data_IF_017025929192
#
_entry.id   IF_017025929192
#
_cell.length_a   1.000
_cell.length_b   1.000
_cell.length_c   1.000
_cell.angle_alpha   90.00
_cell.angle_beta   90.00
_cell.angle_gamma   90.00
#
_symmetry.space_group_name_H-M   'P 1'
#
loop_
_entity.id
_entity.type
_entity.pdbx_description
1 polymer ?
#
# COMPACT_ATOMS: atom_id res chain seq x y z
N UNK A 1 -40.97 28.30 12.04
CA UNK A 1 -41.84 27.20 12.61
C UNK A 1 -41.45 27.45 14.18
N UNK A 2 -42.71 27.01 14.52
CA UNK A 2 -42.94 26.74 16.36
C UNK A 2 -41.87 25.88 16.63
N UNK A 3 -41.67 26.15 17.57
CA UNK A 3 -40.92 24.67 18.49
C UNK A 3 -41.92 23.66 18.88
N UNK A 4 -43.18 23.78 19.38
CA UNK A 4 -43.68 23.06 20.01
C UNK A 4 -44.35 21.97 18.78
N UNK A 5 -44.60 22.43 17.84
CA UNK A 5 -45.28 22.04 16.67
C UNK A 5 -44.15 20.78 16.05
N UNK A 6 -42.76 21.36 15.88
CA UNK A 6 -41.69 20.44 15.19
C UNK A 6 -41.28 19.74 16.78
N UNK A 7 -41.34 19.36 17.30
CA UNK A 7 -41.31 18.73 19.04
C UNK A 7 -42.21 17.41 18.48
N UNK A 8 -43.66 17.94 18.40
CA UNK A 8 -44.50 17.25 18.96
C UNK A 8 -44.46 16.39 16.96
N UNK A 9 -44.32 16.78 15.99
CA UNK A 9 -44.30 16.07 14.77
C UNK A 9 -43.28 15.55 14.90
N UNK A 10 -42.19 15.51 15.08
CA UNK A 10 -40.64 14.79 15.06
C UNK A 10 -40.56 13.61 16.01
N UNK A 11 -41.38 13.76 17.74
CA UNK A 11 -41.89 12.60 17.57
C UNK A 11 -42.58 11.83 16.99
N UNK A 12 -43.46 11.91 16.52
CA UNK A 12 -44.93 11.24 15.72
C UNK A 12 -43.89 10.35 14.78
N UNK A 13 -43.39 11.12 13.69
CA UNK A 13 -42.55 10.69 12.50
C UNK A 13 -41.49 9.71 13.35
N UNK A 14 -40.81 9.90 14.50
CA UNK A 14 -39.80 8.44 15.01
C UNK A 14 -40.17 7.88 15.66
N UNK A 15 -41.45 7.81 16.25
CA UNK A 15 -42.28 6.98 16.74
C UNK A 15 -42.85 5.66 15.48
N UNK A 16 -43.37 6.47 14.63
CA UNK A 16 -43.73 6.19 12.92
C UNK A 16 -42.32 5.20 12.17
N UNK A 17 -41.65 5.31 12.90
CA UNK A 17 -40.16 5.12 11.73
C UNK A 17 -40.09 5.42 10.19
N UNK A 18 -40.41 7.22 10.61
CA UNK A 18 -40.76 7.40 9.05
C UNK A 18 -39.78 8.61 9.18
N UNK A 19 -38.06 7.83 9.06
CA UNK A 19 -36.85 8.61 9.45
C UNK A 19 -36.75 9.75 8.54
N UNK A 20 -36.78 9.19 7.03
CA UNK A 20 -36.65 10.68 5.90
C UNK A 20 -37.43 11.68 6.40
N UNK A 21 -38.98 11.97 6.60
CA UNK A 21 -39.38 12.98 6.75
C UNK A 21 -39.18 13.07 8.30
N UNK A 22 -38.29 12.91 9.04
CA UNK A 22 -37.88 13.17 10.27
C UNK A 22 -36.99 13.78 9.87
N UNK A 23 -35.99 13.50 9.27
CA UNK A 23 -34.55 14.12 8.85
C UNK A 23 -35.07 15.51 8.53
N UNK A 24 -35.80 15.44 7.41
CA UNK A 24 -36.44 16.92 6.51
C UNK A 24 -36.86 17.87 7.35
N UNK A 25 -37.69 17.46 8.48
CA UNK A 25 -38.86 18.48 9.20
C UNK A 25 -37.45 19.04 10.18
N UNK A 26 -36.38 17.73 10.64
CA UNK A 26 -35.73 18.58 12.01
C UNK A 26 -34.37 19.65 10.67
N UNK A 27 -33.81 19.12 9.69
CA UNK A 27 -33.17 20.14 8.93
C UNK A 27 -33.53 21.88 8.87
N UNK A 28 -35.39 21.59 8.75
CA UNK A 28 -35.70 22.78 8.05
C UNK A 28 -35.96 23.29 9.83
N UNK A 29 -36.16 22.68 11.05
CA UNK A 29 -35.84 23.61 12.25
C UNK A 29 -34.63 24.10 12.78
N UNK A 30 -33.11 23.31 12.23
CA UNK A 30 -32.13 23.73 12.29
C UNK A 30 -32.02 25.12 11.20
N UNK A 31 -32.24 25.12 10.29
CA UNK A 31 -32.48 26.44 9.47
C UNK A 31 -32.83 27.46 9.94
N UNK A 32 -34.26 27.29 10.66
CA UNK A 32 -35.04 28.20 11.64
C UNK A 32 -34.67 28.59 12.98
N UNK A 33 -33.34 28.16 13.31
CA UNK A 33 -32.69 28.53 14.81
C UNK A 33 -32.87 27.38 15.75
N UNK A 34 -33.47 26.35 15.20
CA UNK A 34 -34.24 25.58 16.37
C UNK A 34 -33.63 24.62 16.67
N UNK A 35 -32.83 24.35 17.92
CA UNK A 35 -32.15 23.40 18.34
C UNK A 35 -32.11 22.84 19.73
N UNK A 36 -32.69 21.22 20.04
CA UNK A 36 -33.02 20.86 21.21
C UNK A 36 -32.68 19.75 21.07
N UNK A 37 -32.18 19.12 22.87
CA UNK A 37 -31.49 17.89 23.13
C UNK A 37 -32.62 16.87 22.47
N UNK A 38 -33.99 16.61 22.38
CA UNK A 38 -34.43 15.62 21.62
C UNK A 38 -34.62 15.89 20.31
N UNK A 39 -34.85 16.99 19.70
CA UNK A 39 -34.77 16.84 18.30
C UNK A 39 -33.12 15.86 18.22
N UNK A 40 -32.06 16.28 18.31
CA UNK A 40 -30.75 15.95 18.52
C UNK A 40 -30.93 14.30 18.69
N UNK A 41 -31.25 14.07 19.78
CA UNK A 41 -31.46 12.79 20.29
C UNK A 41 -32.69 11.75 18.58
N UNK A 42 -33.38 12.30 18.67
CA UNK A 42 -34.63 11.59 17.73
C UNK A 42 -33.35 11.68 16.26
N UNK A 43 -32.89 12.61 15.74
CA UNK A 43 -32.24 12.42 14.73
C UNK A 43 -31.09 11.59 14.47
N UNK A 44 -30.02 11.34 15.47
CA UNK A 44 -28.89 10.36 15.74
C UNK A 44 -29.66 9.78 15.90
N UNK A 45 -30.38 8.90 16.67
CA UNK A 45 -31.27 6.91 16.71
C UNK A 45 -31.93 7.18 15.32
N UNK A 46 -32.27 7.87 14.50
CA UNK A 46 -33.02 8.02 13.32
C UNK A 46 -31.44 7.48 11.95
N UNK A 47 -30.60 8.31 12.41
CA UNK A 47 -29.12 8.39 11.59
C UNK A 47 -28.48 6.37 12.01
N UNK A 48 -28.41 5.90 13.21
CA UNK A 48 -28.25 4.94 13.49
C UNK A 48 -28.87 4.05 13.05
N UNK A 49 -30.51 3.77 12.74
CA UNK A 49 -30.99 2.84 12.63
C UNK A 49 -31.16 2.57 11.19
N UNK A 50 -31.16 4.02 10.14
CA UNK A 50 -30.39 3.96 8.80
C UNK A 50 -28.87 3.29 8.48
N UNK A 51 -28.37 2.82 9.57
CA UNK A 51 -26.67 2.55 9.50
C UNK A 51 -25.97 3.58 9.03
N UNK A 52 -26.19 5.48 8.94
CA UNK A 52 -25.62 5.95 9.04
C UNK A 52 -24.70 6.49 10.17
N UNK A 53 -23.93 6.10 10.68
CA UNK A 53 -23.30 5.91 12.30
C UNK A 53 -22.66 7.38 12.20
N UNK A 54 -21.35 7.40 10.89
CA UNK A 54 -21.15 8.89 11.58
C UNK A 54 -22.22 10.00 11.73
N UNK A 55 -23.32 9.99 11.14
CA UNK A 55 -23.99 11.46 11.12
C UNK A 55 -24.90 10.94 12.39
N UNK A 56 -25.29 9.87 12.88
CA UNK A 56 -25.50 9.80 14.04
C UNK A 56 -24.67 10.15 15.39
N UNK A 57 -23.04 10.02 15.07
CA UNK A 57 -22.05 10.75 16.04
C UNK A 57 -22.53 12.01 16.09
N UNK A 58 -22.46 12.70 15.07
CA UNK A 58 -22.49 13.99 14.80
C UNK A 58 -23.47 14.71 16.01
N UNK A 59 -24.85 13.90 15.68
CA UNK A 59 -26.23 14.50 16.37
C UNK A 59 -26.04 13.93 18.17
N UNK A 60 -26.16 12.76 18.10
CA UNK A 60 -25.51 12.39 19.51
C UNK A 60 -24.56 13.09 20.29
N UNK A 61 -23.83 13.49 19.84
CA UNK A 61 -22.84 14.16 20.81
C UNK A 61 -23.31 15.81 20.78
N UNK A 62 -23.64 16.16 20.04
CA UNK A 62 -24.66 17.54 20.21
C UNK A 62 -25.62 17.17 21.04
N UNK A 63 -26.19 16.44 21.08
CA UNK A 63 -27.71 15.79 22.26
C UNK A 63 -26.64 16.11 24.00
N UNK A 64 -25.48 15.17 23.85
CA UNK A 64 -25.07 15.12 25.05
C UNK A 64 -24.50 16.43 25.35
N UNK A 65 -23.94 17.34 24.67
CA UNK A 65 -24.22 18.78 24.97
C UNK A 65 -25.02 19.72 25.71
N UNK A 66 -26.62 19.06 25.56
CA UNK A 66 -27.29 19.50 26.36
C UNK A 66 -27.63 18.59 27.90
N UNK A 67 -27.50 17.60 27.25
CA UNK A 67 -27.54 16.38 28.74
C UNK A 67 -26.53 15.08 28.79
N UNK A 68 -25.44 16.10 29.64
CA UNK A 68 -24.30 15.13 29.63
C UNK A 68 -24.45 13.81 30.59
N UNK A 69 -25.62 13.46 31.24
CA UNK A 69 -25.70 12.22 31.64
C UNK A 69 -26.29 11.22 30.96
N UNK A 70 -27.05 11.53 30.18
CA UNK A 70 -28.10 10.69 29.65
C UNK A 70 -27.76 9.41 28.70
N UNK A 71 -28.01 8.32 29.60
CA UNK A 71 -27.35 7.32 29.63
C UNK A 71 -27.93 6.57 28.09
N UNK A 72 -28.77 6.39 27.62
CA UNK A 72 -29.58 6.51 26.23
C UNK A 72 -28.95 6.75 24.94
N UNK A 73 -28.78 8.34 24.71
CA UNK A 73 -27.84 8.95 23.89
C UNK A 73 -26.54 8.35 24.21
N UNK A 74 -25.86 8.16 25.69
CA UNK A 74 -24.63 7.06 25.47
C UNK A 74 -24.20 5.96 24.80
N UNK A 75 -25.56 4.96 25.62
CA UNK A 75 -25.54 3.89 24.79
C UNK A 75 -24.93 3.83 22.98
N UNK A 76 -26.36 4.45 22.65
CA UNK A 76 -26.44 4.82 20.97
C UNK A 76 -24.91 5.18 20.13
N UNK A 77 -24.32 5.95 20.99
CA UNK A 77 -23.32 6.79 20.69
C UNK A 77 -22.11 5.71 20.94
N UNK A 78 -21.98 5.28 22.04
CA UNK A 78 -21.03 3.59 22.23
C UNK A 78 -21.11 2.89 20.62
N UNK A 79 -22.16 2.17 20.66
CA UNK A 79 -22.32 1.35 19.62
C UNK A 79 -21.76 2.18 18.25
N UNK A 80 -22.72 3.42 18.19
CA UNK A 80 -22.20 3.90 16.95
C UNK A 80 -20.66 3.98 16.72
N UNK A 81 -19.93 4.68 18.07
CA UNK A 81 -18.53 4.45 17.64
C UNK A 81 -17.80 3.12 17.09
N UNK A 82 -18.62 1.75 17.81
CA UNK A 82 -18.28 0.34 17.37
C UNK A 82 -18.14 0.57 16.01
N UNK A 83 -19.26 0.50 15.54
CA UNK A 83 -20.09 0.07 14.03
C UNK A 83 -18.94 1.01 13.23
N UNK A 84 -18.02 2.71 13.68
CA UNK A 84 -17.36 3.09 12.81
C UNK A 84 -15.62 3.15 13.27
N UNK A 85 -15.44 1.94 14.11
CA UNK A 85 -14.29 1.55 15.00
C UNK A 85 -13.30 3.05 15.05
N UNK A 86 -14.42 3.67 15.52
CA UNK A 86 -13.71 4.78 16.22
C UNK A 86 -13.13 4.37 18.11
N UNK A 87 -12.98 3.08 18.29
CA UNK A 87 -12.67 2.34 19.28
C UNK A 87 -11.80 3.26 20.59
N UNK A 88 -11.03 4.68 20.07
CA UNK A 88 -10.51 4.98 21.22
C UNK A 88 -11.68 6.41 22.00
N UNK A 89 -12.54 6.98 20.99
CA UNK A 89 -13.88 7.32 21.58
C UNK A 89 -14.29 6.86 21.95
N UNK A 90 -14.69 5.41 21.81
CA UNK A 90 -16.15 4.96 22.73
C UNK A 90 -15.20 4.81 24.66
N UNK A 91 -13.61 4.37 24.02
CA UNK A 91 -13.37 4.14 25.42
C UNK A 91 -13.36 5.22 25.92
N UNK A 92 -13.18 6.53 25.66
CA UNK A 92 -13.41 7.46 26.39
C UNK A 92 -14.77 8.16 27.34
N UNK A 93 -15.51 7.54 25.81
CA UNK A 93 -16.98 7.56 26.56
C UNK A 93 -17.52 6.68 27.63
N UNK A 94 -17.13 5.34 27.73
CA UNK A 94 -17.17 4.60 28.85
C UNK A 94 -16.91 5.33 30.35
N UNK A 95 -15.61 6.25 30.23
CA UNK A 95 -15.37 6.89 31.22
C UNK A 95 -16.45 7.80 31.81
N UNK A 96 -17.10 8.36 30.82
CA UNK A 96 -17.80 9.07 31.18
C UNK A 96 -19.43 8.76 31.83
N UNK A 97 -19.68 7.07 31.58
CA UNK A 97 -20.36 6.36 32.25
C UNK A 97 -20.60 6.44 33.53
N UNK A 98 -21.91 5.93 34.39
CA UNK A 98 -21.58 5.39 35.98
C UNK A 98 -21.17 4.15 35.87
N UNK A 99 -20.45 3.97 37.14
CA UNK A 99 -19.64 2.57 37.78
C UNK A 99 -19.95 1.66 37.04
N UNK A 100 -21.04 0.81 37.24
CA UNK A 100 -22.03 0.18 37.08
C UNK A 100 -22.16 -0.26 35.72
N UNK A 101 -22.30 0.61 34.84
CA UNK A 101 -22.51 0.13 33.31
C UNK A 101 -20.56 0.16 33.00
N UNK A 102 -20.02 0.61 33.21
CA UNK A 102 -18.13 0.75 32.13
C UNK A 102 -17.74 -0.70 32.66
N UNK A 103 -18.06 -1.63 33.47
CA UNK A 103 -17.57 -3.00 33.23
C UNK A 103 -18.24 -3.20 32.41
N UNK A 104 -19.43 -3.68 31.69
CA UNK A 104 -20.20 -4.61 30.50
C UNK A 104 -19.57 -3.83 29.36
N UNK A 105 -19.65 -2.51 29.26
CA UNK A 105 -19.27 -1.96 28.08
C UNK A 105 -17.80 -1.80 27.72
N UNK A 106 -16.96 -2.20 28.41
CA UNK A 106 -15.56 -2.36 28.77
C UNK A 106 -15.30 -4.02 28.05
N UNK A 107 -16.08 -4.75 28.80
CA UNK A 107 -15.80 -6.23 27.80
C UNK A 107 -16.30 -6.10 25.83
N UNK A 108 -17.25 -5.29 25.96
CA UNK A 108 -17.47 -5.05 24.12
C UNK A 108 -16.39 -4.27 23.87
N UNK A 109 -15.34 -3.86 24.13
CA UNK A 109 -14.13 -3.20 23.50
C UNK A 109 -13.00 -3.72 24.15
N UNK A 110 -12.67 -4.96 24.23
CA UNK A 110 -11.65 -5.88 24.67
C UNK A 110 -10.27 -5.16 23.44
N UNK A 111 -9.31 -4.84 24.03
CA UNK A 111 -8.14 -4.52 23.55
C UNK A 111 -7.83 -6.03 22.74
N UNK A 112 -7.85 -5.90 21.69
CA UNK A 112 -7.30 -7.36 21.27
C UNK A 112 -6.11 -7.02 20.48
N UNK A 113 -5.03 -8.08 20.79
CA UNK A 113 -3.62 -7.79 20.39
C UNK A 113 -4.36 -8.89 18.62
N UNK A 114 -3.44 -8.55 18.02
CA UNK A 114 -3.80 -9.47 16.67
C UNK A 114 -2.36 -9.84 15.80
N UNK A 115 -2.50 -11.42 15.24
CA UNK A 115 -1.10 -11.50 14.13
C UNK A 115 -1.65 -11.52 13.12
N UNK A 116 -0.70 -10.92 12.46
CA UNK A 116 -1.12 -11.56 10.81
C UNK A 116 0.13 -12.36 10.30
N UNK A 117 -0.20 -13.17 9.29
CA UNK A 117 0.67 -14.03 9.04
C UNK A 117 0.05 -14.12 7.19
N UNK A 118 1.20 -13.44 6.36
CA UNK A 118 1.53 -13.13 5.54
C UNK A 118 2.24 -14.53 4.27
N UNK A 119 1.64 -14.95 3.24
CA UNK A 119 2.45 -15.66 2.45
C UNK A 119 2.08 -15.17 1.05
N UNK A 120 2.92 -14.41 0.03
CA UNK A 120 2.97 -14.48 -1.27
C UNK A 120 3.63 -15.31 -2.17
N UNK A 121 3.20 -15.29 -3.47
CA UNK A 121 4.66 -15.70 -4.87
C UNK A 121 4.00 -14.98 -5.76
N UNK A 122 5.16 -14.99 -6.77
CA UNK A 122 4.42 -13.80 -7.72
C UNK A 122 5.39 -14.24 -8.85
N UNK A 123 5.17 -14.36 -10.19
CA UNK A 123 5.75 -15.17 -11.27
C UNK A 123 5.63 -13.94 -12.44
N UNK A 124 6.27 -13.83 -13.01
CA UNK A 124 6.47 -13.10 -14.65
C UNK A 124 5.97 -13.69 -15.57
N UNK A 125 5.16 -13.36 -16.52
CA UNK A 125 4.84 -13.77 -17.95
C UNK A 125 5.30 -12.38 -18.76
N UNK A 126 6.21 -12.90 -19.63
CA UNK A 126 7.09 -12.17 -20.64
C UNK A 126 6.20 -12.17 -21.66
N UNK A 127 5.72 -11.20 -22.47
CA UNK A 127 4.64 -11.62 -23.63
C UNK A 127 5.86 -11.70 -25.03
N UNK A 128 7.09 -11.84 -25.27
CA UNK A 128 7.66 -12.67 -25.97
C UNK A 128 8.73 -13.52 -25.37
N UNK A 129 9.08 -14.82 -25.79
CA UNK A 129 9.93 -15.36 -25.39
C UNK A 129 11.33 -14.87 -26.04
N UNK A 130 11.40 -14.10 -25.25
CA UNK A 130 12.97 -13.47 -25.75
C UNK A 130 13.84 -14.63 -25.45
N UNK A 131 14.17 -15.34 -26.58
CA UNK A 131 15.80 -15.78 -26.39
C UNK A 131 16.87 -14.87 -26.18
N UNK A 132 17.75 -15.45 -25.69
CA UNK A 132 19.39 -15.05 -25.87
C UNK A 132 19.60 -14.69 -27.47
N UNK A 133 18.25 -14.95 -28.57
CA UNK A 133 18.39 -14.49 -30.22
C UNK A 133 18.23 -12.91 -30.11
N UNK A 134 17.51 -12.71 -29.29
CA UNK A 134 16.53 -11.27 -29.56
C UNK A 134 17.79 -10.44 -29.50
N UNK A 135 19.16 -10.53 -28.27
CA UNK A 135 20.44 -9.58 -28.88
C UNK A 135 20.96 -9.99 -29.28
N UNK A 136 20.98 -10.52 -30.20
CA UNK A 136 21.79 -11.45 -31.22
C UNK A 136 21.25 -11.04 -32.72
N UNK A 137 19.52 -11.36 -32.78
CA UNK A 137 19.63 -11.32 -33.94
C UNK A 137 18.87 -9.76 -34.73
N UNK A 138 18.21 -9.27 -33.65
CA UNK A 138 18.34 -7.81 -34.25
C UNK A 138 19.25 -6.79 -34.64
N UNK A 139 20.16 -6.84 -34.38
CA UNK A 139 21.25 -5.48 -33.70
C UNK A 139 22.58 -5.85 -34.67
N UNK A 140 22.67 -7.68 -35.21
CA UNK A 140 23.74 -7.74 -36.08
C UNK A 140 23.83 -7.33 -37.54
N UNK A 141 22.46 -7.17 -37.86
CA UNK A 141 22.28 -6.31 -39.13
C UNK A 141 22.58 -5.20 -39.31
N UNK A 142 23.09 -4.51 -38.31
CA UNK A 142 22.97 -2.77 -38.51
C UNK A 142 24.97 -3.16 -38.41
N UNK A 143 25.26 -2.11 -39.30
CA UNK A 143 26.64 -2.67 -39.76
C UNK A 143 27.58 -2.01 -39.12
N UNK A 144 26.56 -0.14 -38.72
CA UNK A 144 26.78 0.88 -38.31
C UNK A 144 27.88 0.61 -36.29
N UNK A 145 26.87 -0.71 -35.95
CA UNK A 145 27.04 -0.69 -34.84
C UNK A 145 28.60 -2.10 -34.19
N UNK A 146 29.44 -2.26 -35.39
CA UNK A 146 30.33 -2.82 -35.49
C UNK A 146 31.81 -2.14 -34.85
N UNK A 147 32.01 -1.84 -33.28
CA UNK A 147 32.54 -1.85 -32.60
C UNK A 147 33.92 -2.98 -32.34
N UNK A 148 35.13 -2.47 -31.89
CA UNK A 148 35.75 -3.74 -31.24
C UNK A 148 35.25 -3.96 -30.00
N UNK A 149 34.09 -4.14 -29.54
CA UNK A 149 33.86 -4.86 -28.33
C UNK A 149 32.41 -4.50 -28.40
N UNK A 150 31.47 -5.54 -28.26
CA UNK A 150 30.36 -5.52 -28.15
C UNK A 150 29.85 -5.33 -26.41
N UNK A 151 29.25 -5.19 -26.12
CA UNK A 151 28.44 -5.51 -24.11
C UNK A 151 26.90 -5.29 -23.85
N UNK A 152 26.61 -6.36 -23.62
CA UNK A 152 24.86 -6.04 -23.52
C UNK A 152 24.75 -7.41 -22.11
N UNK A 153 24.06 -6.39 -21.68
CA UNK A 153 23.36 -7.09 -20.17
C UNK A 153 22.06 -6.92 -20.05
N UNK A 154 21.10 -8.30 -19.43
CA UNK A 154 19.80 -8.16 -19.06
C UNK A 154 20.08 -8.77 -17.62
N UNK A 155 18.84 -7.97 -16.40
CA UNK A 155 18.58 -8.16 -15.70
C UNK A 155 17.03 -8.71 -15.36
N UNK A 156 16.39 -9.89 -15.19
CA UNK A 156 15.19 -10.27 -15.31
C UNK A 156 14.91 -11.07 -13.85
N UNK A 157 13.61 -10.86 -13.68
CA UNK A 157 12.86 -11.26 -12.55
C UNK A 157 11.81 -12.06 -12.98
N UNK A 158 12.56 -13.52 -12.39
CA UNK A 158 11.25 -14.85 -12.83
C UNK A 158 10.12 -14.81 -11.84
N UNK A 159 11.03 -15.03 -10.17
CA UNK A 159 9.50 -15.30 -9.66
C UNK A 159 9.62 -14.64 -8.29
N UNK A 160 9.14 -14.25 -7.59
CA UNK A 160 9.23 -13.84 -5.96
C UNK A 160 8.31 -14.50 -4.94
N UNK A 161 9.01 -14.73 -4.04
CA UNK A 161 8.19 -15.12 -2.55
C UNK A 161 8.73 -13.96 -1.45
N UNK A 162 7.58 -13.62 -0.59
CA UNK A 162 7.77 -13.52 0.33
C UNK A 162 6.86 -13.99 1.47
N UNK A 163 7.62 -14.04 2.86
CA UNK A 163 6.92 -14.24 3.88
C UNK A 163 7.03 -13.54 4.79
N UNK A 164 5.61 -13.01 5.51
CA UNK A 164 5.34 -11.73 6.34
C UNK A 164 4.80 -12.05 8.19
N UNK A 165 5.37 -12.07 8.99
CA UNK A 165 4.52 -12.06 10.27
C UNK A 165 4.65 -10.83 10.93
N UNK A 166 3.53 -10.57 11.38
CA UNK A 166 3.06 -8.96 12.38
C UNK A 166 2.08 -9.21 13.48
N UNK A 167 2.14 -8.77 13.99
CA UNK A 167 1.47 -8.01 15.30
C UNK A 167 0.86 -6.92 15.53
N UNK A 168 -0.37 -6.94 15.94
CA UNK A 168 -0.73 -5.43 16.23
C UNK A 168 -0.90 -5.38 17.54
N UNK A 169 -0.71 -4.06 18.74
CA UNK A 169 -0.87 -4.51 20.35
C UNK A 169 -1.69 -2.95 20.63
N UNK A 170 -2.47 -2.74 21.16
CA UNK A 170 -2.78 -1.27 22.19
C UNK A 170 -1.37 -1.04 23.26
N UNK A 171 -1.17 -0.15 22.87
CA UNK A 171 0.43 0.72 23.92
C UNK A 171 -0.28 1.27 24.83
N UNK A 172 -1.61 2.10 24.57
CA UNK A 172 -2.34 3.10 25.31
C UNK A 172 -3.72 3.14 25.14
N UNK A 173 -4.74 3.65 25.55
CA UNK A 173 -6.37 4.16 24.82
C UNK A 173 -6.18 5.47 24.01
N UNK A 174 -5.00 5.82 23.31
CA UNK A 174 -5.10 6.52 22.48
C UNK A 174 -3.74 6.00 21.28
N UNK A 175 -3.37 5.22 21.64
CA UNK A 175 -2.20 4.70 20.69
C UNK A 175 -1.85 3.27 20.67
N UNK A 176 -2.49 2.42 19.26
CA UNK A 176 -2.06 1.07 18.93
C UNK A 176 -0.42 0.94 18.20
N UNK A 177 0.17 -0.08 18.40
CA UNK A 177 1.30 -0.39 18.23
C UNK A 177 1.24 -1.44 16.87
N UNK A 178 1.80 -1.49 15.37
CA UNK A 178 2.08 -2.55 14.65
C UNK A 178 3.80 -2.73 14.42
N UNK A 179 4.19 -4.00 14.52
CA UNK A 179 5.58 -4.84 13.89
C UNK A 179 5.57 -5.82 13.30
N UNK A 180 6.57 -5.66 12.70
CA UNK A 180 5.98 -6.97 11.51
C UNK A 180 7.57 -7.23 11.00
N UNK A 181 7.93 -8.60 10.38
CA UNK A 181 9.15 -8.93 10.21
C UNK A 181 8.69 -9.54 8.87
N UNK A 182 9.70 -9.01 7.81
CA UNK A 182 9.27 -9.96 6.13
C UNK A 182 10.74 -10.62 5.82
N UNK A 183 10.50 -11.80 4.65
CA UNK A 183 11.53 -12.39 3.91
C UNK A 183 11.40 -12.07 3.21
N UNK A 184 11.83 -11.54 1.82
CA UNK A 184 11.86 -11.34 1.09
C UNK A 184 12.35 -12.13 -0.23
N UNK A 185 12.55 -13.04 -1.09
CA UNK A 185 12.92 -13.94 -2.27
C UNK A 185 12.95 -13.63 -3.53
N UNK A 186 13.42 -13.40 -4.12
CA UNK A 186 13.39 -12.58 -5.86
C UNK A 186 14.32 -12.85 -6.60
N UNK A 187 14.07 -14.47 -7.40
CA UNK A 187 15.04 -15.21 -8.11
C UNK A 187 14.80 -14.48 -9.67
N UNK A 188 16.34 -14.34 -9.83
CA UNK A 188 16.66 -13.10 -11.18
C UNK A 188 17.32 -14.08 -11.63
N UNK A 189 17.46 -13.65 -13.10
CA UNK A 189 18.28 -14.10 -14.10
C UNK A 189 19.08 -13.11 -14.87
N UNK A 190 20.48 -12.97 -14.76
CA UNK A 190 21.15 -11.84 -15.23
C UNK A 190 21.38 -12.95 -16.58
N UNK A 191 21.21 -12.21 -17.98
CA UNK A 191 21.76 -12.29 -18.86
C UNK A 191 23.33 -11.07 -19.59
N UNK A 192 24.34 -11.89 -19.88
CA UNK A 192 25.25 -11.46 -20.26
C UNK A 192 25.72 -11.75 -21.78
N UNK A 193 26.15 -11.03 -22.82
CA UNK A 193 26.60 -11.18 -24.06
C UNK A 193 27.57 -10.34 -23.93
N UNK A 194 28.74 -10.58 -24.73
CA UNK A 194 30.17 -9.83 -25.03
C UNK A 194 30.14 -10.60 -26.32
N UNK A 195 30.73 -9.89 -27.31
CA UNK A 195 31.63 -10.11 -28.68
C UNK A 195 33.28 -8.89 -28.49
N UNK A 196 33.91 -9.90 -28.44
CA UNK A 196 35.48 -9.16 -28.26
C UNK A 196 36.03 -9.40 -29.65
N UNK A 197 37.07 -8.59 -30.29
CA UNK A 197 38.03 -8.65 -31.16
C UNK A 197 39.46 -8.90 -30.81
N UNK A 198 40.00 -9.95 -31.26
CA UNK A 198 41.44 -10.38 -31.01
C UNK A 198 42.17 -10.60 -31.82
N UNK A 199 43.17 -9.88 -32.13
CA UNK A 199 44.32 -10.22 -33.12
C UNK A 199 45.10 -10.86 -32.90
N UNK A 200 45.17 -12.55 -33.94
CA UNK A 200 46.51 -12.90 -33.17
C UNK A 200 46.86 -13.07 -34.65
N UNK A 201 48.45 -13.38 -34.85
CA UNK A 201 49.30 -13.53 -35.87
C UNK A 201 49.77 -14.57 -36.28
N UNK A 202 49.32 -15.33 -37.87
CA UNK A 202 49.50 -16.16 -38.07
C UNK A 202 50.68 -16.49 -38.63
N UNK A 203 52.07 -17.07 -37.94
CA UNK A 203 52.98 -17.09 -38.19
C UNK A 203 53.03 -18.43 -39.87
N UNK A 204 51.92 -19.04 -40.15
CA UNK A 204 52.24 -19.55 -40.87
C UNK A 204 51.63 -18.76 -42.07
N UNK A 205 50.97 -17.98 -41.95
CA UNK A 205 50.53 -17.20 -43.03
C UNK A 205 51.34 -15.98 -43.23
N UNK A 206 51.95 -15.40 -42.05
CA UNK A 206 52.17 -14.10 -41.95
C UNK A 206 51.55 -13.12 -42.05
N UNK A 207 50.58 -12.97 -41.43
CA UNK A 207 49.44 -12.38 -41.55
C UNK A 207 48.74 -12.14 -39.89
N UNK A 208 48.31 -11.06 -39.95
CA UNK A 208 47.09 -10.61 -38.11
C UNK A 208 45.86 -11.06 -38.71
N UNK A 209 45.67 -12.50 -38.56
CA UNK A 209 44.09 -13.09 -38.43
C UNK A 209 43.33 -12.26 -37.32
N UNK A 210 42.00 -11.96 -37.96
CA UNK A 210 41.06 -11.64 -36.77
C UNK A 210 39.83 -12.64 -36.29
N UNK A 211 40.46 -12.77 -35.17
CA UNK A 211 39.18 -13.63 -34.21
C UNK A 211 37.89 -12.94 -33.56
N UNK A 212 36.63 -13.00 -33.61
CA UNK A 212 35.81 -12.99 -33.03
C UNK A 212 35.40 -14.02 -31.90
N UNK A 213 35.38 -13.46 -30.62
CA UNK A 213 35.33 -14.12 -29.40
C UNK A 213 33.81 -14.08 -28.60
N UNK A 214 32.92 -14.91 -28.77
CA UNK A 214 31.49 -14.96 -28.19
C UNK A 214 31.75 -15.36 -27.03
N UNK A 215 30.58 -14.43 -25.84
CA UNK A 215 30.66 -15.28 -24.90
C UNK A 215 29.59 -14.95 -24.39
N UNK A 216 28.57 -15.77 -24.44
CA UNK A 216 26.73 -15.41 -24.15
C UNK A 216 26.90 -16.48 -22.88
N UNK A 217 26.21 -15.73 -21.74
CA UNK A 217 26.19 -16.27 -20.20
C UNK A 217 25.23 -15.90 -19.92
N UNK A 218 24.06 -16.65 -19.44
CA UNK A 218 22.87 -17.11 -18.47
C UNK A 218 23.51 -17.09 -16.64
N UNK A 219 23.23 -16.49 -15.95
CA UNK A 219 23.49 -16.62 -14.53
C UNK A 219 21.97 -16.59 -13.76
N UNK A 220 21.39 -17.32 -13.01
CA UNK A 220 20.73 -17.32 -12.25
C UNK A 220 20.62 -16.77 -10.67
N UNK A 221 20.46 -15.85 -9.95
CA UNK A 221 20.69 -15.57 -9.03
C UNK A 221 19.13 -15.39 -7.95
N UNK A 222 19.53 -15.62 -6.76
CA UNK A 222 18.68 -14.84 -5.94
C UNK A 222 18.83 -13.82 -5.03
N UNK A 223 18.33 -12.96 -5.09
CA UNK A 223 18.46 -11.25 -4.33
C UNK A 223 17.21 -11.77 -2.78
N UNK A 224 18.02 -12.10 -1.29
CA UNK A 224 17.53 -12.34 -0.45
C UNK A 224 17.35 -11.05 0.66
N UNK A 225 16.02 -10.29 0.88
CA UNK A 225 15.76 -9.25 1.31
C UNK A 225 14.76 -9.75 2.82
N UNK A 226 15.68 -9.06 3.95
CA UNK A 226 14.88 -8.87 5.56
C UNK A 226 14.54 -7.69 5.96
N UNK A 227 13.19 -7.50 6.44
CA UNK A 227 12.33 -6.29 6.44
C UNK A 227 11.95 -6.21 8.04
N UNK A 228 12.13 -5.36 8.64
CA UNK A 228 11.75 -5.19 10.04
C UNK A 228 11.03 -3.69 9.96
N UNK A 229 9.54 -3.82 10.06
CA UNK A 229 8.70 -2.77 10.16
C UNK A 229 7.85 -2.36 11.78
N UNK A 230 7.90 -1.01 11.71
CA UNK A 230 7.38 -0.34 13.29
C UNK A 230 6.60 0.66 13.01
N UNK A 231 5.10 0.59 13.31
CA UNK A 231 4.13 1.56 13.13
C UNK A 231 3.23 1.72 14.55
N UNK A 232 2.88 3.17 14.32
CA UNK A 232 2.11 3.69 15.69
C UNK A 232 0.67 4.56 14.69
N UNK A 233 -0.45 4.04 15.48
CA UNK A 233 -1.76 4.47 15.10
C UNK A 233 -1.54 5.31 16.77
N UNK A 234 -2.24 6.66 16.70
CA UNK A 234 -2.38 7.47 17.84
C UNK A 234 -3.57 8.55 17.44
N UNK A 235 -4.84 8.26 18.40
CA UNK A 235 -5.99 8.93 18.30
C UNK A 235 -5.90 10.31 18.85
N UNK A 236 -6.34 11.25 18.35
CA UNK A 236 -5.94 12.52 18.61
C UNK A 236 -7.43 13.48 18.63
N UNK A 237 -7.47 14.27 19.48
CA UNK A 237 -8.42 14.88 19.60
C UNK A 237 -9.56 15.25 18.33
N UNK A 238 -10.89 15.77 18.17
CA UNK A 238 -11.34 16.33 17.13
C UNK A 238 -11.53 15.18 15.69
N UNK A 239 -11.66 13.87 16.21
CA UNK A 239 -11.58 12.70 15.00
C UNK A 239 -9.92 13.06 14.31
N UNK A 240 -8.96 13.37 14.47
CA UNK A 240 -8.22 13.64 14.11
C UNK A 240 -7.13 11.93 14.28
N UNK A 241 -6.31 11.52 13.54
CA UNK A 241 -5.57 10.84 13.60
C UNK A 241 -3.96 10.53 13.35
N UNK A 242 -2.99 10.36 13.35
CA UNK A 242 -1.88 10.71 13.45
C UNK A 242 -1.18 8.64 13.38
N UNK A 243 -0.44 8.51 12.57
CA UNK A 243 0.04 7.71 11.85
C UNK A 243 1.46 7.92 11.34
N UNK A 244 2.39 6.68 11.62
CA UNK A 244 3.81 7.05 11.57
C UNK A 244 4.13 5.44 11.41
N UNK A 245 5.26 5.18 10.43
CA UNK A 245 5.69 3.87 10.22
C UNK A 245 7.17 4.24 9.50
N UNK A 246 8.02 3.47 10.53
CA UNK A 246 9.29 3.49 9.84
C UNK A 246 9.58 2.33 9.61
N UNK A 247 10.39 1.22 8.39
CA UNK A 247 10.86 0.12 8.07
C UNK A 247 12.59 0.04 7.87
N UNK A 248 12.98 -0.90 7.68
CA UNK A 248 14.44 -0.84 7.72
C UNK A 248 14.59 -2.13 6.72
N UNK A 249 15.55 -1.68 5.45
CA UNK A 249 15.57 -3.43 5.09
C UNK A 249 16.72 -3.74 4.70
N UNK A 250 17.20 -4.93 4.87
CA UNK A 250 18.55 -5.21 4.40
C UNK A 250 18.86 -6.10 2.78
N UNK A 251 19.43 -5.89 2.25
CA UNK A 251 19.02 -7.34 1.24
C UNK A 251 21.16 -7.56 0.61
N UNK A 252 20.85 -8.66 0.54
CA UNK A 252 22.15 -9.47 -0.16
C UNK A 252 21.73 -9.68 -1.66
N UNK A 253 22.78 -9.86 -2.44
CA UNK A 253 22.64 -10.47 -3.53
C UNK A 253 24.03 -10.78 -4.08
N UNK A 254 23.54 -12.11 -5.08
CA UNK A 254 25.25 -12.58 -5.79
C UNK A 254 24.96 -12.20 -7.32
N UNK A 255 25.78 -11.28 -7.23
CA UNK A 255 25.44 -11.03 -9.05
C UNK A 255 26.67 -10.95 -9.79
N UNK A 256 26.66 -11.47 -10.96
CA UNK A 256 27.85 -11.82 -11.96
C UNK A 256 27.78 -10.37 -12.53
N UNK A 257 29.04 -10.01 -12.65
CA UNK A 257 29.46 -8.87 -13.50
C UNK A 257 30.58 -9.22 -14.56
N UNK A 258 30.35 -7.94 -15.36
CA UNK A 258 31.64 -8.59 -16.62
C UNK A 258 32.61 -7.30 -16.81
N UNK A 259 33.86 -6.99 -16.09
CA UNK A 259 34.88 -6.53 -16.86
C UNK A 259 35.58 -6.48 -17.82
N UNK A 260 35.90 -4.99 -18.43
CA UNK A 260 36.98 -5.42 -19.41
C UNK A 260 38.02 -5.46 -19.14
N UNK A 261 38.68 -6.15 -19.78
CA UNK A 261 40.07 -6.75 -19.66
C UNK A 261 40.95 -5.71 -20.55
N UNK A 262 41.81 -4.74 -20.37
CA UNK A 262 42.32 -3.41 -21.83
C UNK A 262 43.54 -4.78 -22.24
N UNK A 263 44.72 -5.21 -21.78
CA UNK A 263 45.09 -6.08 -22.02
C UNK A 263 45.15 -7.06 -22.84
N UNK A 264 43.84 -8.13 -22.59
CA UNK A 264 43.67 -8.88 -22.79
C UNK A 264 42.85 -8.65 -24.02
N UNK A 265 42.11 -7.76 -24.19
CA UNK A 265 40.96 -6.98 -24.93
C UNK A 265 39.44 -8.06 -24.65
N UNK A 266 39.34 -8.10 -23.57
CA UNK A 266 38.66 -9.31 -23.60
C UNK A 266 37.86 -9.32 -22.27
N UNK A 267 36.41 -9.44 -21.90
CA UNK A 267 35.37 -9.37 -20.39
C UNK A 267 35.35 -10.52 -20.14
N UNK A 268 35.96 -10.36 -18.84
CA UNK A 268 35.83 -11.16 -17.90
C UNK A 268 34.98 -11.18 -17.06
N UNK A 269 34.24 -12.66 -16.26
CA UNK A 269 33.10 -12.65 -15.57
C UNK A 269 33.64 -12.93 -14.12
N UNK A 270 32.94 -11.71 -13.19
CA UNK A 270 32.95 -12.39 -11.69
C UNK A 270 31.82 -12.36 -11.55
N UNK A 271 31.72 -12.95 -9.86
CA UNK A 271 30.34 -13.07 -9.01
C UNK A 271 30.90 -12.02 -8.49
N UNK A 272 29.75 -11.47 -7.96
CA UNK A 272 29.99 -9.96 -6.66
C UNK A 272 29.23 -9.98 -6.01
N UNK A 273 29.38 -10.63 -4.47
CA UNK A 273 28.57 -10.19 -3.75
C UNK A 273 27.94 -8.62 -2.99
N UNK A 274 26.76 -8.24 -2.97
CA UNK A 274 26.48 -7.03 -2.80
C UNK A 274 25.88 -6.82 -1.78
N UNK A 275 25.48 -6.31 -0.41
CA UNK A 275 24.89 -6.02 0.36
C UNK A 275 24.68 -4.62 0.98
N UNK A 276 23.54 -4.14 0.88
CA UNK A 276 22.90 -3.06 1.36
C UNK A 276 21.66 -2.53 2.21
N UNK A 277 21.36 -1.62 2.90
CA UNK A 277 20.39 -1.31 3.39
C UNK A 277 19.96 -0.13 3.57
N UNK A 278 18.02 -0.37 3.14
CA UNK A 278 17.07 0.49 2.78
C UNK A 278 16.77 0.81 4.05
N UNK A 279 16.59 2.55 4.40
CA UNK A 279 15.64 3.01 5.26
C UNK A 279 14.46 3.76 4.98
N UNK A 280 13.07 3.39 5.34
CA UNK A 280 11.72 4.22 5.80
C UNK A 280 11.11 4.72 6.22
N UNK A 281 10.61 5.91 6.53
CA UNK A 281 9.76 6.96 7.17
C UNK A 281 8.39 7.60 6.87
N UNK A 282 7.56 7.06 7.12
CA UNK A 282 6.52 8.04 7.13
C UNK A 282 5.35 8.49 7.95
N UNK A 283 4.73 9.48 7.40
CA UNK A 283 3.94 9.94 8.82
C UNK A 283 2.76 10.69 8.09
N UNK A 284 1.59 10.45 8.56
CA UNK A 284 0.27 10.28 8.01
C UNK A 284 -0.85 11.37 8.60
N UNK A 285 -1.51 12.39 8.34
CA UNK A 285 -2.54 12.51 9.16
C UNK A 285 -3.71 12.48 8.19
N UNK A 286 -5.05 12.10 9.34
CA UNK A 286 -6.19 11.96 8.74
C UNK A 286 -6.79 12.37 9.60
N UNK A 287 -8.17 12.94 8.92
CA UNK A 287 -9.24 13.19 10.31
C UNK A 287 -10.45 12.79 8.98
N UNK A 288 -11.78 12.77 9.91
CA UNK A 288 -12.79 11.99 10.01
C UNK A 288 -13.92 12.98 9.63
N UNK A 289 -14.19 13.11 8.74
CA UNK A 289 -15.87 14.33 8.38
C UNK A 289 -16.41 13.11 8.01
N UNK A 290 -18.16 13.05 8.32
CA UNK A 290 -18.78 12.79 8.09
C UNK A 290 -18.94 11.43 7.46
N UNK A 291 -18.94 11.63 5.81
CA UNK A 291 -18.61 10.56 4.98
C UNK A 291 -17.50 10.61 4.35
N UNK A 292 -16.54 11.87 5.02
CA UNK A 292 -15.49 11.53 3.78
C UNK A 292 -13.99 11.46 5.08
N UNK A 293 -12.98 11.26 4.66
CA UNK A 293 -12.10 10.48 5.24
C UNK A 293 -10.73 11.27 4.89
N UNK A 294 -9.83 12.48 4.59
CA UNK A 294 -8.84 12.98 3.79
C UNK A 294 -7.49 12.82 4.69
N UNK A 295 -6.49 12.18 4.15
CA UNK A 295 -5.34 11.78 4.59
C UNK A 295 -4.49 12.87 3.60
N UNK A 296 -3.34 13.37 4.43
CA UNK A 296 -2.08 13.80 3.78
C UNK A 296 -0.95 12.95 4.71
N UNK A 297 0.17 12.69 3.60
CA UNK A 297 1.30 11.75 4.40
C UNK A 297 2.74 11.97 3.65
N UNK A 298 3.26 12.34 4.56
CA UNK A 298 5.28 12.32 4.22
C UNK A 298 5.87 11.75 4.42
N UNK A 299 6.69 11.21 3.47
CA UNK A 299 7.59 10.16 3.72
C UNK A 299 8.71 10.71 3.45
N UNK A 300 9.90 10.05 4.18
CA UNK A 300 11.35 10.33 4.06
C UNK A 300 11.99 9.22 4.13
N UNK A 301 13.31 9.00 2.61
CA UNK A 301 13.30 7.47 2.25
C UNK A 301 14.63 7.44 1.99
N UNK A 302 15.31 6.49 2.41
CA UNK A 302 16.92 6.09 1.91
C UNK A 302 16.70 5.02 1.40
N UNK A 303 16.60 4.70 -0.31
CA UNK A 303 16.25 3.65 -0.97
C UNK A 303 17.59 3.31 -2.06
N UNK A 304 18.64 2.61 -1.91
CA UNK A 304 19.69 2.38 -2.91
C UNK A 304 20.62 3.26 -2.90
N UNK A 305 20.46 3.80 -1.81
CA UNK A 305 21.70 5.05 -1.24
C UNK A 305 21.13 6.39 -2.06
N UNK A 306 20.05 6.36 -2.28
CA UNK A 306 19.47 7.92 -2.70
C UNK A 306 18.14 8.21 -1.74
N UNK A 307 18.61 9.70 -1.20
CA UNK A 307 17.57 10.26 -0.53
C UNK A 307 16.01 10.61 -1.23
N UNK A 308 15.52 10.44 -1.00
CA UNK A 308 14.09 10.59 -1.36
C UNK A 308 13.23 11.04 -0.58
N UNK A 309 12.38 11.92 -1.19
CA UNK A 309 10.55 12.29 -0.22
C UNK A 309 9.78 11.77 -1.44
N UNK A 310 8.79 12.01 -0.54
CA UNK A 310 7.19 11.58 -0.79
C UNK A 310 5.94 12.62 -0.09
N UNK A 311 5.07 12.93 -1.10
CA UNK A 311 3.96 13.41 -0.22
C UNK A 311 2.54 12.84 -1.30
N UNK A 312 2.19 12.44 -0.45
CA UNK A 312 0.69 12.21 -0.84
C UNK A 312 -0.65 12.37 -0.33
N UNK A 313 -1.77 12.67 -1.23
CA UNK A 313 -2.75 13.38 -0.68
C UNK A 313 -3.56 12.25 -0.86
N UNK A 314 -5.00 11.79 -0.50
CA UNK A 314 -5.66 10.72 -0.49
C UNK A 314 -7.17 11.10 0.10
N UNK A 315 -8.21 10.74 -0.22
CA UNK A 315 -9.72 10.78 0.35
C UNK A 315 -10.56 9.88 -0.07
N UNK A 316 -10.96 9.30 0.99
CA UNK A 316 -11.95 8.06 1.19
C UNK A 316 -13.58 8.89 1.55
N UNK A 317 -14.07 8.26 0.60
CA UNK A 317 -15.61 8.63 0.77
C UNK A 317 -16.58 7.37 0.80
N UNK A 318 -17.32 7.47 1.89
CA UNK A 318 -17.96 6.74 2.04
C UNK A 318 -19.29 6.95 2.32
N UNK A 319 -19.87 6.81 1.19
CA UNK A 319 -21.45 6.52 0.77
C UNK A 319 -22.49 6.27 2.01
N UNK A 320 -22.46 4.90 2.59
CA UNK A 320 -23.36 4.90 3.72
C UNK A 320 -23.19 5.56 5.46
N UNK A 321 -22.35 6.42 4.99
CA UNK A 321 -21.37 6.94 6.53
C UNK A 321 -20.49 5.49 7.21
N UNK A 322 -20.97 4.26 6.72
CA UNK A 322 -19.50 3.68 7.38
C UNK A 322 -18.53 2.85 6.34
N UNK A 323 -18.25 1.74 6.34
CA UNK A 323 -16.86 1.14 5.71
C UNK A 323 -18.17 -0.49 5.21
N UNK A 324 -19.18 -0.44 4.58
CA UNK A 324 -19.77 -1.26 3.63
C UNK A 324 -19.85 -0.73 2.47
N UNK A 325 -19.33 0.16 1.86
CA UNK A 325 -19.13 0.77 0.89
C UNK A 325 -17.59 1.78 0.70
N UNK A 326 -16.93 2.11 0.41
CA UNK A 326 -15.68 3.26 0.33
C UNK A 326 -15.13 3.24 -1.03
N UNK A 327 -15.13 4.37 -1.17
CA UNK A 327 -14.07 4.86 -2.47
C UNK A 327 -13.43 5.60 -2.22
N UNK A 328 -11.60 5.34 -2.57
CA UNK A 328 -10.84 6.47 -2.30
C UNK A 328 -10.13 6.21 -3.85
N UNK A 329 -9.70 8.05 -3.81
CA UNK A 329 -8.79 8.27 -4.48
C UNK A 329 -7.19 9.47 -3.99
N UNK A 330 -6.85 9.38 -4.65
CA UNK A 330 -4.83 9.35 -4.15
C UNK A 330 -3.99 9.95 -5.28
N UNK A 331 -3.30 10.87 -5.19
CA UNK A 331 -2.16 11.28 -6.00
C UNK A 331 -0.44 11.10 -4.86
N UNK A 332 0.59 10.74 -5.13
CA UNK A 332 1.61 10.97 -4.74
C UNK A 332 2.59 11.29 -5.54
N UNK A 333 3.47 12.28 -4.89
CA UNK A 333 4.47 12.70 -5.23
C UNK A 333 5.86 12.51 -4.78
N UNK A 334 6.62 11.41 -5.65
CA UNK A 334 7.95 11.18 -4.71
C UNK A 334 8.84 12.13 -5.98
N UNK A 335 10.29 12.55 -5.16
CA UNK A 335 11.42 13.09 -5.70
C UNK A 335 12.62 12.46 -5.24
N UNK A 336 13.43 12.28 -6.11
CA UNK A 336 15.03 12.63 -5.54
C UNK A 336 15.66 13.48 -6.39
N UNK A 337 16.98 13.81 -6.48
CA UNK A 337 17.83 14.73 -6.61
C UNK A 337 18.10 14.54 -8.10
N UNK A 338 17.21 13.60 -8.79
CA UNK A 338 17.56 13.41 -10.69
C UNK A 338 15.89 13.38 -10.95
N UNK A 339 15.23 12.68 -10.44
CA UNK A 339 13.90 12.22 -10.98
C UNK A 339 12.80 12.85 -10.07
N UNK A 340 11.45 12.96 -10.47
CA UNK A 340 9.95 13.36 -10.02
C UNK A 340 9.18 12.24 -10.49
N UNK A 341 8.43 11.71 -9.87
CA UNK A 341 7.61 10.44 -9.77
C UNK A 341 6.28 10.54 -9.31
N UNK A 342 5.37 10.62 -10.40
CA UNK A 342 3.95 11.05 -9.73
C UNK A 342 3.21 9.21 -9.73
N UNK A 343 2.26 9.32 -8.77
CA UNK A 343 1.51 7.86 -9.15
C UNK A 343 -0.10 8.48 -8.72
N UNK A 344 -0.90 7.85 -8.96
CA UNK A 344 -2.19 8.28 -9.13
C UNK A 344 -3.30 6.82 -8.55
N UNK A 345 -4.12 6.68 -7.75
CA UNK A 345 -4.61 5.57 -7.25
C UNK A 345 -6.23 5.30 -6.97
N UNK A 346 -6.59 4.62 -7.35
CA UNK A 346 -8.31 4.49 -7.02
C UNK A 346 -8.66 2.92 -6.59
N UNK A 347 -9.35 3.00 -4.82
CA UNK A 347 -9.50 1.59 -4.31
C UNK A 347 -11.16 1.89 -4.13
N UNK A 348 -11.69 0.88 -3.89
CA UNK A 348 -12.95 0.61 -4.03
C UNK A 348 -13.05 -0.57 -3.29
N UNK A 349 -13.81 -0.63 -1.84
CA UNK A 349 -14.14 -1.79 -0.76
C UNK A 349 -15.14 -1.85 -0.24
N UNK A 350 -15.65 -2.90 0.33
CA UNK A 350 -16.62 -3.13 0.85
C UNK A 350 -16.96 -4.43 1.41
N UNK A 351 -18.33 -4.73 1.85
CA UNK A 351 -19.32 -5.71 2.45
C UNK A 351 -19.57 -5.99 1.13
N UNK A 352 -19.49 -7.78 0.82
CA UNK A 352 -20.37 -8.13 0.03
C UNK A 352 -21.86 -9.22 1.36
N UNK A 353 -21.30 -9.40 2.07
CA UNK A 353 -22.05 -10.10 3.04
C UNK A 353 -21.59 -9.99 4.72
N UNK A 354 -22.10 -10.49 5.65
CA UNK A 354 -21.92 -10.34 7.07
C UNK A 354 -20.52 -10.68 7.40
N UNK A 355 -19.67 -11.96 6.32
CA UNK A 355 -18.43 -12.27 6.80
C UNK A 355 -17.77 -11.70 5.24
N UNK A 356 -17.91 -11.54 4.61
CA UNK A 356 -17.03 -11.45 2.97
C UNK A 356 -16.74 -10.43 2.52
N UNK A 357 -15.87 -9.76 2.56
CA UNK A 357 -15.44 -8.20 2.12
C UNK A 357 -14.78 -8.32 0.77
N UNK A 358 -14.30 -7.20 0.58
CA UNK A 358 -13.47 -7.30 -1.04
C UNK A 358 -12.91 -5.53 -0.95
N UNK A 359 -11.64 -5.62 -1.43
CA UNK A 359 -11.40 -4.21 -1.84
C UNK A 359 -10.08 -4.27 -3.23
N UNK A 360 -10.83 -3.26 -4.29
CA UNK A 360 -9.73 -3.97 -5.41
C UNK A 360 -9.31 -2.32 -5.36
N UNK A 361 -8.09 -2.50 -6.33
CA UNK A 361 -7.67 -0.94 -6.52
C UNK A 361 -6.64 -1.01 -7.64
N UNK A 362 -6.63 0.52 -8.29
CA UNK A 362 -5.88 0.28 -9.64
C UNK A 362 -5.00 1.67 -9.27
N UNK A 363 -3.57 2.11 -9.36
CA UNK A 363 -2.61 2.64 -9.21
C UNK A 363 -1.81 2.50 -10.65
N UNK A 364 -1.55 3.82 -11.45
CA UNK A 364 -0.68 4.10 -12.62
C UNK A 364 -0.27 5.51 -11.80
N UNK A 365 0.95 5.05 -12.87
CA UNK A 365 2.14 6.01 -12.80
C UNK A 365 3.84 6.03 -12.79
N UNK A 366 4.98 5.98 -12.22
CA UNK A 366 5.66 5.58 -11.94
C UNK A 366 6.33 5.55 -10.52
N UNK A 367 5.49 4.37 -9.99
CA UNK A 367 5.87 3.28 -8.59
C UNK A 367 7.00 2.82 -8.53
N UNK A 368 7.84 3.43 -9.11
CA UNK A 368 9.68 3.00 -8.77
C UNK A 368 9.95 3.69 -7.30
N UNK A 369 10.43 3.02 -6.30
CA UNK A 369 10.59 3.56 -5.02
C UNK A 369 9.61 4.34 -4.59
N UNK A 370 8.03 3.87 -5.03
CA UNK A 370 7.09 4.50 -4.21
C UNK A 370 6.57 3.67 -2.83
N UNK A 371 6.29 4.19 -1.98
CA UNK A 371 6.02 3.45 -0.07
C UNK A 371 4.40 3.81 -0.71
N UNK A 372 3.75 2.48 -0.17
CA UNK A 372 2.31 2.51 0.36
C UNK A 372 2.06 2.04 1.85
N UNK A 373 1.42 2.43 2.68
CA UNK A 373 0.37 2.23 4.11
C UNK A 373 1.51 2.53 4.81
N UNK A 374 1.68 3.69 4.74
CA UNK A 374 2.67 4.45 5.73
C UNK A 374 4.32 3.86 5.98
N UNK A 375 4.54 3.21 4.98
CA UNK A 375 6.08 2.92 4.45
C UNK A 375 6.61 1.28 4.92
N UNK A 376 4.86 0.85 4.96
CA UNK A 376 4.97 -0.80 5.23
C UNK A 376 4.90 -1.42 3.64
N UNK A 377 4.53 -1.08 2.87
CA UNK A 377 5.01 -1.52 1.40
C UNK A 377 6.02 -0.53 0.65
N UNK A 378 7.06 -1.12 0.25
CA UNK A 378 7.82 -0.33 -0.06
C UNK A 378 8.23 -1.23 -1.73
N UNK A 379 8.34 -0.05 -2.75
CA UNK A 379 8.29 -1.03 -4.67
C UNK A 379 10.14 -0.52 -4.50
N UNK A 380 11.05 -1.39 -3.90
CA UNK A 380 12.65 -1.06 -4.27
C UNK A 380 12.92 -1.67 -5.70
N UNK A 381 12.89 -1.92 -6.34
CA UNK A 381 12.57 -3.16 -7.37
C UNK A 381 13.59 -1.91 -8.83
N UNK A 382 14.61 -2.32 -9.11
CA UNK A 382 15.18 -1.65 -10.35
C UNK A 382 14.16 -1.14 -11.38
N UNK A 383 13.10 -1.98 -12.03
CA UNK A 383 12.16 -1.91 -13.06
C UNK A 383 11.31 -1.25 -12.42
N UNK A 384 10.72 0.14 -13.39
CA UNK A 384 9.58 0.48 -13.33
C UNK A 384 8.31 -0.09 -13.02
N UNK A 385 7.42 0.33 -12.18
CA UNK A 385 6.20 -0.62 -12.38
C UNK A 385 5.39 0.68 -12.57
N UNK A 386 4.56 0.46 -14.31
CA UNK A 386 3.58 2.03 -14.46
C UNK A 386 1.92 1.37 -14.46
N UNK A 387 1.80 0.32 -14.01
CA UNK A 387 0.30 -0.07 -13.80
C UNK A 387 0.69 -1.46 -12.25
N UNK A 388 -0.47 -1.15 -11.88
CA UNK A 388 -0.63 -2.19 -10.63
C UNK A 388 -2.23 -2.31 -9.61
N UNK A 389 -2.65 -3.40 -10.61
CA UNK A 389 -4.36 -3.41 -9.84
C UNK A 389 -4.34 -4.55 -9.01
N UNK A 390 -5.31 -4.55 -8.47
CA UNK A 390 -5.55 -5.80 -7.80
C UNK A 390 -7.09 -6.54 -7.13
N UNK A 391 -7.59 -7.13 -6.31
CA UNK A 391 -8.64 -7.93 -5.46
C UNK A 391 -8.28 -8.61 -4.90
N UNK A 392 -8.69 -8.03 -3.30
CA UNK A 392 -8.75 -8.91 -2.51
C UNK A 392 -9.88 -9.24 -1.61
N UNK A 393 -10.19 -10.47 -1.72
CA UNK A 393 -10.91 -10.65 -0.49
C UNK A 393 -10.91 -11.57 0.56
N UNK A 394 -12.01 -11.23 1.33
CA UNK A 394 -11.31 -11.34 3.14
C UNK A 394 -12.62 -12.27 3.88
N UNK A 395 -12.50 -13.52 4.16
CA UNK A 395 -13.43 -14.44 4.45
C UNK A 395 -13.64 -14.16 6.55
N UNK A 396 -14.40 -14.13 6.88
CA UNK A 396 -14.34 -13.65 8.81
C UNK A 396 -15.44 -14.83 9.43
N UNK A 397 -14.71 -16.05 9.60
CA UNK A 397 -14.69 -17.07 10.54
C UNK A 397 -15.78 -16.54 11.90
N UNK A 398 -15.15 -15.55 12.34
CA UNK A 398 -15.72 -15.02 13.75
C UNK A 398 -14.59 -13.86 13.38
N UNK A 399 -14.94 -13.17 14.35
CA UNK A 399 -14.21 -12.39 15.46
C UNK A 399 -13.29 -12.12 15.65
N UNK A 400 -12.83 -13.24 15.70
CA UNK A 400 -11.56 -13.12 15.70
C UNK A 400 -10.45 -14.25 14.84
N UNK A 401 -11.02 -15.11 13.81
CA UNK A 401 -10.24 -15.45 12.84
C UNK A 401 -10.83 -14.99 11.23
N UNK A 402 -9.96 -14.36 10.37
CA UNK A 402 -9.95 -14.32 9.54
C UNK A 402 -8.66 -14.37 8.19
N UNK A 403 -9.55 -14.89 7.55
CA UNK A 403 -8.47 -15.42 5.82
C UNK A 403 -8.73 -14.19 4.59
N UNK A 404 -7.59 -13.96 4.14
CA UNK A 404 -7.48 -12.93 2.75
C UNK A 404 -6.82 -13.88 1.42
N UNK A 405 -7.44 -13.78 0.72
CA UNK A 405 -6.53 -13.95 -0.61
C UNK A 405 -6.05 -12.64 -1.58
N UNK A 406 -5.56 -12.34 -2.03
CA UNK A 406 -5.67 -11.25 -2.90
C UNK A 406 -4.40 -11.76 -3.82
N UNK A 407 -4.99 -11.65 -5.37
CA UNK A 407 -4.37 -11.39 -6.52
C UNK A 407 -4.10 -10.21 -7.43
N UNK A 408 -2.63 -9.81 -7.37
CA UNK A 408 -2.27 -8.60 -8.42
C UNK A 408 -1.81 -9.12 -9.82
N UNK A 409 -1.77 -8.01 -10.41
CA UNK A 409 -1.05 -7.76 -11.40
C UNK A 409 -0.25 -6.30 -12.03
N UNK A 410 0.98 -6.50 -12.08
CA UNK A 410 1.73 -5.67 -11.92
C UNK A 410 2.62 -5.56 -13.90
N UNK A 411 1.87 -4.33 -14.22
CA UNK A 411 3.05 -4.21 -15.58
C UNK A 411 4.33 -3.16 -15.09
N UNK A 412 5.08 -4.00 -15.86
CA UNK A 412 6.78 -3.14 -15.78
C UNK A 412 7.36 -3.16 -16.83
N UNK A 413 8.26 -1.95 -16.93
CA UNK A 413 9.50 -1.59 -17.78
C UNK A 413 10.25 -2.04 -17.71
N UNK A 414 11.35 -3.18 -17.47
CA UNK A 414 12.67 -3.38 -17.43
C UNK A 414 13.68 -2.80 -18.28
N UNK A 415 14.72 -1.96 -18.28
CA UNK A 415 15.49 -1.36 -19.23
C UNK A 415 16.97 -2.42 -19.67
N UNK A 416 17.33 -2.06 -20.65
CA UNK A 416 18.37 -3.09 -20.94
C UNK A 416 19.37 -1.82 -21.69
N UNK A 417 20.74 -1.74 -21.52
CA UNK A 417 21.72 -1.24 -21.76
C UNK A 417 22.40 -2.13 -22.72
N UNK A 418 22.72 -1.73 -24.12
CA UNK A 418 23.96 -2.09 -24.83
C UNK A 418 24.66 -1.10 -24.99
N UNK A 419 26.15 -1.36 -25.05
CA UNK A 419 27.16 -0.66 -25.12
C UNK A 419 28.21 -1.16 -26.12
N UNK A 420 28.36 0.08 -27.01
CA UNK A 420 29.04 -0.32 -28.14
C UNK A 420 30.68 0.24 -28.22
N UNK A 421 31.11 0.83 -27.20
CA UNK A 421 32.29 1.18 -26.55
C UNK A 421 32.07 1.80 -24.95
N UNK A 422 33.36 2.07 -24.28
CA UNK A 422 33.42 2.57 -23.04
C UNK A 422 31.97 3.34 -22.45
N UNK A 423 31.81 4.29 -23.56
CA UNK A 423 31.47 5.86 -23.09
C UNK A 423 29.93 5.54 -24.22
N UNK A 424 29.63 4.67 -25.50
CA UNK A 424 28.46 4.53 -26.13
C UNK A 424 27.69 3.65 -25.71
N UNK A 425 26.34 4.00 -25.39
CA UNK A 425 25.60 2.87 -25.53
C UNK A 425 24.34 3.15 -25.80
N UNK A 426 23.17 2.31 -26.09
CA UNK A 426 21.77 2.60 -26.46
C UNK A 426 21.16 1.49 -24.77
N UNK A 427 19.80 2.46 -24.72
CA UNK A 427 18.84 1.65 -23.98
C UNK A 427 18.18 0.76 -24.80
N UNK A 428 17.62 0.05 -24.34
CA UNK A 428 16.24 -0.70 -24.84
C UNK A 428 14.94 -0.97 -23.66
N UNK A 429 14.08 -0.78 -23.23
CA UNK A 429 12.98 -1.03 -22.70
C UNK A 429 12.20 -2.44 -23.54
N UNK A 430 11.40 -3.67 -22.46
CA UNK A 430 10.81 -3.86 -22.41
C UNK A 430 9.66 -4.08 -21.51
N UNK A 431 8.80 -4.33 -22.27
CA UNK A 431 7.54 -4.62 -21.09
C UNK A 431 6.95 -6.31 -20.66
N UNK A 432 7.11 -6.27 -19.08
CA UNK A 432 6.51 -7.72 -18.89
C UNK A 432 5.00 -7.43 -17.74
N UNK A 433 4.56 -8.87 -17.34
CA UNK A 433 3.51 -8.99 -16.54
C UNK A 433 3.72 -9.63 -15.06
N UNK A 434 3.73 -9.19 -14.47
CA UNK A 434 4.22 -9.79 -13.54
C UNK A 434 2.36 -10.59 -12.13
N UNK A 435 1.93 -11.42 -12.43
CA UNK A 435 1.04 -12.23 -11.49
C UNK A 435 1.15 -12.14 -9.84
N UNK A 436 0.86 -12.32 -8.94
CA UNK A 436 1.33 -12.31 -7.69
C UNK A 436 -0.51 -12.78 -7.17
N UNK A 437 -0.27 -14.07 -6.08
CA UNK A 437 -1.10 -14.58 -5.21
C UNK A 437 -0.84 -14.26 -4.12
N UNK A 438 -1.81 -13.55 -2.98
CA UNK A 438 -1.27 -13.63 -1.35
C UNK A 438 -2.19 -14.31 -0.37
N UNK A 439 -1.99 -14.64 0.74
CA UNK A 439 -2.62 -15.50 1.28
C UNK A 439 -2.39 -14.47 2.48
N UNK A 440 -3.50 -14.37 3.60
CA UNK A 440 -3.29 -13.62 4.72
C UNK A 440 -4.13 -14.31 5.62
N UNK A 441 -3.81 -14.60 7.12
CA UNK A 441 -4.70 -15.17 7.98
C UNK A 441 -4.02 -14.31 9.22
N UNK A 442 -5.18 -13.61 9.58
CA UNK A 442 -5.61 -12.32 11.11
C UNK A 442 -6.11 -13.50 11.73
N UNK A 443 -5.37 -13.35 13.24
CA UNK A 443 -6.05 -13.58 14.33
C UNK A 443 -6.06 -12.58 15.46
N UNK A 444 -7.38 -12.25 15.98
CA UNK A 444 -7.27 -11.17 17.48
C UNK A 444 -7.53 -12.07 18.56
N UNK A 445 -6.69 -11.81 19.58
CA UNK A 445 -6.93 -12.32 21.05
C UNK A 445 -6.97 -11.21 22.14
#
# INVERSE_FOLDING_TARGET
LKESFVDSASYVYFTQGKHDALVSLIDNAFTSGIDSYYLRVRLGVSYFTKNEFNLAILHLRKALVFYPSDMYTKDFLFYAYLYTENFEEAKILITKMPITYQASYQKLIKRQNSVVFEYGYQTTSYSNKQDSSFFLAKDFSDTSLHGNGVYAESDRMKSLQYLQFGMGYPLSKRIKGYSGVSIVQNNRESHIYSKSTVWNFDTSKQAWLNNSIIKDTSHEYTLAQYQVYTGLTIALPKHITLLTGAQYMFYSQNKMYATYNSLSNNYQFKDSVSAKGNFVSNVSLTKSFLKLIPMLSVGFNKIDGMNMSQIALQTSYLPFGNFNLSLTGGVSISSDNKESRNVVYLKVGGKINSKLWYDSYLYTGNLKYFTEGNGYVVYNVSDKITLKSGVNLSYYFNQKWSIGVRYDVLKREASYLRYYTTSKYKSYTDNYLNHALILNLLWKF
#
